data_IF_647641596426
#
_entry.id   IF_647641596426
#
_cell.length_a   1.000
_cell.length_b   1.000
_cell.length_c   1.000
_cell.angle_alpha   90.00
_cell.angle_beta   90.00
_cell.angle_gamma   90.00
#
_symmetry.space_group_name_H-M   'P 1'
#
loop_
_entity.id
_entity.type
_entity.pdbx_description
1 polymer ?
#
# COMPACT_ATOMS: atom_id res chain seq x y z
N UNK A 1 -39.77 1.21 31.53
CA UNK A 1 -39.38 0.90 29.73
C UNK A 1 -39.25 1.77 28.91
N UNK A 2 -37.32 1.62 28.75
CA UNK A 2 -36.34 2.72 28.00
C UNK A 2 -37.28 3.00 26.30
N UNK A 3 -37.83 3.45 26.46
CA UNK A 3 -38.40 4.46 24.93
C UNK A 3 -37.14 4.67 24.03
N UNK A 4 -35.63 4.76 24.45
CA UNK A 4 -34.89 4.36 23.37
C UNK A 4 -33.96 3.64 22.71
N UNK A 5 -34.51 2.94 23.64
CA UNK A 5 -33.89 1.41 22.46
C UNK A 5 -34.40 1.45 20.98
N UNK A 6 -36.16 1.39 20.64
CA UNK A 6 -36.64 1.15 19.52
C UNK A 6 -36.24 2.39 18.80
N UNK A 7 -35.69 3.54 18.73
CA UNK A 7 -35.31 4.38 17.57
C UNK A 7 -33.75 4.43 17.59
N UNK A 8 -32.87 4.10 18.42
CA UNK A 8 -31.37 3.29 18.01
C UNK A 8 -31.06 2.04 16.81
N UNK A 9 -31.79 0.97 17.24
CA UNK A 9 -31.52 -0.10 16.73
C UNK A 9 -32.04 0.25 14.87
N UNK A 10 -32.46 0.89 14.55
CA UNK A 10 -32.62 0.93 12.61
C UNK A 10 -31.74 1.65 12.55
N UNK A 11 -31.11 2.34 12.94
CA UNK A 11 -29.82 3.17 12.85
C UNK A 11 -28.01 2.61 13.09
N UNK A 12 -28.26 1.56 13.72
CA UNK A 12 -27.05 1.06 13.79
C UNK A 12 -27.41 -0.17 12.74
N UNK A 13 -28.49 -1.14 12.20
CA UNK A 13 -28.54 -1.86 11.33
C UNK A 13 -27.88 -1.26 10.28
N UNK A 14 -28.62 0.04 9.75
CA UNK A 14 -28.35 0.75 8.68
C UNK A 14 -26.88 1.03 8.69
N UNK A 15 -25.94 1.80 9.48
CA UNK A 15 -24.88 1.42 9.81
C UNK A 15 -24.07 0.18 9.84
N UNK A 16 -24.60 -0.71 9.99
CA UNK A 16 -23.88 -2.12 9.77
C UNK A 16 -24.05 -2.53 8.11
N UNK A 17 -25.41 -2.23 7.63
CA UNK A 17 -25.54 -2.66 6.18
C UNK A 17 -25.14 -1.93 5.74
N UNK A 18 -24.44 -0.97 5.89
CA UNK A 18 -24.28 0.32 4.76
C UNK A 18 -22.14 -0.04 5.09
N UNK A 19 -21.76 -0.45 6.48
CA UNK A 19 -20.44 -0.92 6.27
C UNK A 19 -20.34 -1.98 5.66
N UNK A 20 -21.16 -3.22 5.49
CA UNK A 20 -21.29 -4.32 5.28
C UNK A 20 -21.17 -4.55 3.54
N UNK A 21 -21.66 -3.59 3.11
CA UNK A 21 -22.07 -3.25 1.77
C UNK A 21 -20.80 -2.85 1.04
N UNK A 22 -20.63 -1.56 1.64
CA UNK A 22 -19.27 -1.20 1.78
C UNK A 22 -18.26 -1.83 1.61
N UNK A 23 -18.31 -2.99 2.57
CA UNK A 23 -17.13 -3.87 2.61
C UNK A 23 -16.74 -5.19 1.79
N UNK A 24 -18.03 -5.31 1.14
CA UNK A 24 -18.09 -6.07 0.33
C UNK A 24 -18.34 -6.00 -1.24
N UNK A 25 -18.37 -4.67 -1.42
CA UNK A 25 -18.16 -4.46 -3.02
C UNK A 25 -16.52 -3.94 -3.17
N UNK A 26 -16.12 -3.17 -1.74
CA UNK A 26 -14.38 -3.49 -2.13
C UNK A 26 -14.10 -4.29 -1.67
N UNK A 27 -14.10 -5.63 -1.47
CA UNK A 27 -13.76 -7.14 -1.41
C UNK A 27 -13.92 -7.92 -2.15
N UNK A 28 -14.58 -7.73 -2.99
CA UNK A 28 -15.02 -9.07 -3.96
C UNK A 28 -14.68 -8.57 -5.35
N UNK A 29 -13.11 -7.82 -5.68
CA UNK A 29 -12.36 -7.04 -6.49
C UNK A 29 -11.08 -7.89 -6.02
N UNK A 30 -10.85 -8.66 -4.76
CA UNK A 30 -9.49 -9.16 -3.98
C UNK A 30 -9.96 -10.45 -3.78
N UNK A 31 -9.75 -11.16 -4.80
CA UNK A 31 -9.44 -12.40 -5.11
C UNK A 31 -8.11 -11.75 -5.51
N UNK A 32 -6.87 -11.66 -4.63
CA UNK A 32 -5.80 -11.54 -5.38
C UNK A 32 -5.36 -12.67 -5.34
N UNK A 33 -4.64 -12.27 -6.86
CA UNK A 33 -4.28 -13.00 -8.16
C UNK A 33 -2.94 -13.28 -7.41
N UNK A 34 -2.40 -13.69 -7.33
CA UNK A 34 -0.86 -14.22 -6.98
C UNK A 34 -0.10 -12.71 -7.84
N UNK A 35 0.64 -11.90 -6.78
CA UNK A 35 1.46 -10.96 -7.34
C UNK A 35 2.01 -10.90 -7.82
N UNK A 36 2.07 -10.74 -9.48
CA UNK A 36 2.87 -10.81 -10.58
C UNK A 36 3.97 -10.86 -10.24
N UNK A 37 5.29 -11.62 -10.67
CA UNK A 37 6.95 -10.75 -10.56
C UNK A 37 6.90 -9.77 -10.79
N UNK A 38 7.41 -8.78 -9.90
CA UNK A 38 8.18 -7.42 -10.35
C UNK A 38 9.29 -7.67 -11.03
N UNK A 39 9.36 -6.38 -11.70
CA UNK A 39 10.43 -6.38 -13.36
C UNK A 39 11.66 -6.46 -12.11
N UNK A 40 12.86 -6.67 -13.04
CA UNK A 40 14.14 -7.03 -12.13
C UNK A 40 14.61 -5.68 -11.56
N UNK A 41 14.53 -4.69 -11.64
CA UNK A 41 14.99 -3.69 -11.10
C UNK A 41 14.36 -3.49 -9.89
N UNK A 42 13.50 -3.79 -9.55
CA UNK A 42 12.18 -3.51 -8.51
C UNK A 42 12.48 -4.96 -7.32
N UNK A 43 12.71 -6.18 -7.89
CA UNK A 43 12.75 -7.63 -7.35
C UNK A 43 14.41 -7.25 -6.61
N UNK A 44 15.61 -6.91 -7.17
CA UNK A 44 16.62 -6.78 -6.85
C UNK A 44 16.47 -5.72 -5.86
N UNK A 45 16.26 -4.45 -5.96
CA UNK A 45 15.83 -3.51 -4.77
C UNK A 45 15.10 -4.23 -3.54
N UNK A 46 14.42 -4.73 -3.98
CA UNK A 46 13.31 -5.43 -3.09
C UNK A 46 14.43 -6.68 -1.59
N UNK A 47 15.54 -7.52 -2.87
CA UNK A 47 16.13 -8.34 -2.14
C UNK A 47 17.05 -7.29 -1.26
N UNK A 48 17.57 -6.22 -1.92
CA UNK A 48 18.62 -5.63 -1.42
C UNK A 48 18.27 -4.86 0.36
N UNK A 49 16.88 -4.16 -0.07
CA UNK A 49 16.36 -3.58 1.07
C UNK A 49 16.00 -4.87 2.18
N UNK A 50 15.34 -5.97 1.63
CA UNK A 50 14.92 -6.79 3.18
C UNK A 50 16.38 -7.13 3.56
N UNK A 51 17.10 -7.51 3.17
CA UNK A 51 18.79 -7.91 3.18
C UNK A 51 19.51 -7.03 3.92
N UNK A 52 19.86 -5.72 3.44
CA UNK A 52 20.51 -4.47 4.62
C UNK A 52 19.60 -4.32 5.68
N UNK A 53 17.86 -4.04 5.73
CA UNK A 53 17.72 -3.74 7.05
C UNK A 53 17.00 -4.96 7.67
N UNK A 54 17.49 -5.89 7.29
CA UNK A 54 16.64 -7.01 8.04
C UNK A 54 15.46 -6.89 8.55
N UNK A 55 14.25 -7.10 6.88
CA UNK A 55 12.99 -6.76 7.24
C UNK A 55 12.68 -8.05 7.94
N UNK A 56 11.61 -8.41 8.39
CA UNK A 56 10.61 -9.15 9.15
C UNK A 56 9.75 -9.85 8.02
N UNK A 57 9.24 -10.72 8.12
CA UNK A 57 8.38 -11.72 7.24
C UNK A 57 6.96 -10.47 7.13
N UNK A 58 6.68 -9.98 7.74
CA UNK A 58 5.93 -9.01 7.55
C UNK A 58 5.60 -7.50 6.58
N UNK A 59 7.24 -7.15 7.11
CA UNK A 59 7.42 -5.90 6.56
C UNK A 59 7.99 -6.05 5.03
N UNK A 60 8.48 -7.55 4.64
CA UNK A 60 8.83 -7.78 3.34
C UNK A 60 7.78 -8.52 2.72
N UNK A 61 6.45 -8.55 3.33
CA UNK A 61 5.19 -8.96 2.26
C UNK A 61 4.22 -7.21 2.09
N UNK A 62 4.93 -6.34 3.07
CA UNK A 62 4.06 -4.83 3.21
C UNK A 62 5.07 -4.20 1.99
N UNK A 63 6.26 -4.52 2.26
CA UNK A 63 6.72 -4.06 0.73
C UNK A 63 7.29 -4.37 -0.49
N UNK A 64 6.49 -5.60 -0.66
CA UNK A 64 6.05 -5.99 -1.71
C UNK A 64 4.88 -5.26 -2.55
N UNK A 65 3.72 -5.38 -1.81
CA UNK A 65 2.76 -4.48 -1.74
C UNK A 65 2.78 -3.26 -2.30
N UNK A 66 3.84 -2.55 -1.89
CA UNK A 66 3.80 -0.77 -1.94
C UNK A 66 4.82 -0.85 -2.97
N UNK A 67 5.97 -1.80 -3.67
CA UNK A 67 6.51 -1.74 -5.01
C UNK A 67 5.48 -2.01 -5.98
N UNK A 68 4.53 -3.42 -5.75
CA UNK A 68 3.93 -3.79 -6.62
C UNK A 68 2.93 -2.66 -6.93
N UNK A 69 2.25 -1.48 -6.08
CA UNK A 69 1.74 -0.10 -6.25
C UNK A 69 2.25 0.82 -7.23
N UNK A 70 3.72 1.16 -6.59
CA UNK A 70 4.68 1.67 -7.19
C UNK A 70 5.09 1.49 -8.91
N UNK A 71 5.03 0.38 -9.29
CA UNK A 71 4.75 -0.06 -10.69
C UNK A 71 3.85 -0.24 -11.31
N UNK A 72 2.72 -0.06 -11.00
CA UNK A 72 1.47 -0.01 -11.37
C UNK A 72 1.59 1.52 -11.49
N UNK A 73 1.83 2.34 -10.53
CA UNK A 73 1.74 4.25 -10.77
C UNK A 73 2.99 4.60 -11.99
N UNK A 74 3.89 3.93 -11.98
CA UNK A 74 5.40 4.47 -13.00
C UNK A 74 4.76 3.61 -14.22
N UNK A 75 4.15 2.45 -14.65
CA UNK A 75 3.90 2.14 -15.94
C UNK A 75 3.14 2.77 -16.32
N UNK A 76 1.75 3.43 -15.55
CA UNK A 76 0.84 4.48 -15.99
C UNK A 76 0.87 6.22 -16.07
N UNK A 77 2.16 6.26 -16.00
CA UNK A 77 2.93 7.27 -16.31
C UNK A 77 4.16 7.39 -17.66
N UNK A 78 4.75 6.08 -17.78
CA UNK A 78 5.18 5.84 -19.04
C UNK A 78 4.14 5.91 -20.19
N UNK A 79 3.17 5.16 -19.78
CA UNK A 79 2.39 4.83 -21.01
C UNK A 79 1.22 5.67 -21.56
N UNK A 80 1.52 7.15 -20.61
CA UNK A 80 0.46 8.49 -20.93
C UNK A 80 1.40 9.65 -21.66
N UNK A 81 2.69 8.70 -22.02
CA UNK A 81 4.13 9.45 -23.06
C UNK A 81 4.14 10.84 -22.85
N UNK A 82 4.11 10.67 -21.58
CA UNK A 82 4.68 12.26 -21.02
C UNK A 82 5.87 12.97 -21.43
N UNK A 83 6.36 13.74 -22.41
CA UNK A 83 8.33 13.96 -22.92
C UNK A 83 8.37 14.89 -22.06
N UNK A 84 7.33 14.95 -20.36
CA UNK A 84 8.20 15.59 -19.19
C UNK A 84 8.42 14.79 -18.10
N UNK A 85 8.60 13.56 -18.24
CA UNK A 85 8.23 12.63 -17.31
C UNK A 85 9.26 12.62 -15.81
N UNK A 86 10.77 13.76 -15.97
CA UNK A 86 11.15 13.31 -15.11
C UNK A 86 10.98 14.08 -13.41
N UNK A 87 10.19 15.13 -13.70
CA UNK A 87 9.57 15.62 -12.09
C UNK A 87 8.83 14.86 -11.68
N UNK A 88 7.65 13.81 -12.56
CA UNK A 88 6.43 13.03 -12.40
C UNK A 88 6.61 12.27 -11.49
N UNK A 89 8.09 11.39 -11.87
CA UNK A 89 8.60 10.14 -11.41
C UNK A 89 9.44 10.49 -10.30
N UNK A 90 10.27 11.80 -10.13
CA UNK A 90 11.01 11.89 -9.25
C UNK A 90 9.78 11.64 -8.31
N UNK A 91 8.85 13.03 -8.11
CA UNK A 91 7.40 13.12 -7.17
C UNK A 91 6.82 11.65 -6.93
N UNK A 92 7.45 10.79 -7.72
CA UNK A 92 6.32 9.26 -7.53
C UNK A 92 7.54 8.54 -6.51
N UNK A 93 8.23 8.22 -7.22
CA UNK A 93 9.96 8.42 -5.90
C UNK A 93 9.60 8.54 -4.76
N UNK A 94 9.51 10.12 -4.54
CA UNK A 94 9.59 10.33 -3.40
C UNK A 94 8.55 9.86 -2.02
N UNK A 95 6.98 9.98 -2.76
CA UNK A 95 6.00 9.70 -2.14
C UNK A 95 6.58 7.76 -1.63
N UNK A 96 6.63 7.48 -2.65
CA UNK A 96 6.51 5.73 -1.92
C UNK A 96 8.02 5.61 -0.71
N UNK A 97 8.77 6.35 -1.52
CA UNK A 97 10.27 6.40 -0.28
C UNK A 97 9.21 6.73 1.12
N UNK A 98 8.55 7.59 0.99
CA UNK A 98 8.04 8.04 2.29
C UNK A 98 7.02 7.18 2.76
N UNK A 99 6.46 6.75 2.25
CA UNK A 99 5.24 5.21 1.92
C UNK A 99 6.22 4.08 2.89
N UNK A 100 7.65 3.99 2.52
CA UNK A 100 7.90 2.65 2.74
C UNK A 100 8.70 3.40 4.58
N UNK A 101 9.28 4.57 4.36
CA UNK A 101 9.74 5.00 6.05
C UNK A 101 8.94 4.80 6.74
N UNK A 102 7.78 5.08 6.38
CA UNK A 102 6.70 5.14 7.45
C UNK A 102 5.89 4.24 7.87
N UNK A 103 5.42 3.05 6.82
CA UNK A 103 4.92 2.22 7.15
C UNK A 103 5.51 1.02 7.04
N UNK A 104 6.60 0.28 6.23
CA UNK A 104 7.46 -0.48 6.34
C UNK A 104 8.37 -0.60 7.33
N UNK A 105 9.29 0.59 7.84
CA UNK A 105 10.44 0.28 8.27
C UNK A 105 9.66 1.42 9.53
N UNK A 106 10.36 0.05 10.77
CA UNK A 106 10.63 0.36 12.50
C UNK A 106 11.42 1.77 12.76
N UNK A 107 11.35 2.07 13.70
CA UNK A 107 12.39 3.73 14.17
C UNK A 107 13.84 3.31 13.75
N UNK A 108 14.55 2.02 14.21
CA UNK A 108 15.51 1.52 14.39
C UNK A 108 15.51 0.96 13.16
N UNK A 109 14.91 0.76 11.75
CA UNK A 109 15.73 0.65 10.43
C UNK A 109 15.46 2.12 10.02
N UNK A 110 14.73 2.89 10.27
CA UNK A 110 14.48 3.98 9.54
C UNK A 110 15.99 4.88 9.52
N UNK A 111 16.63 5.08 10.90
CA UNK A 111 17.82 5.39 11.24
C UNK A 111 19.09 4.75 10.46
N UNK A 112 18.88 3.51 10.46
CA UNK A 112 19.75 2.75 10.16
C UNK A 112 19.42 3.02 7.76
N UNK A 113 18.30 3.06 7.76
CA UNK A 113 18.28 3.75 5.95
C UNK A 113 18.60 5.35 5.80
N UNK A 114 19.16 6.33 6.73
CA UNK A 114 19.78 7.37 6.79
C UNK A 114 21.21 7.61 6.76
N UNK A 115 21.85 6.59 7.00
CA UNK A 115 23.07 6.06 6.93
C UNK A 115 23.99 5.46 6.34
N UNK A 116 22.89 4.78 5.13
CA UNK A 116 23.29 4.66 3.88
C UNK A 116 23.19 5.52 2.45
#
# INVERSE_FOLDING_TARGET
MNLGFRRVLPAAILTLVGGFALGFFVGRGQATSPLSLLPEDLSSWEIAVKKTLALTEIQARDLRVVLHRYEKERRGLLDAGRSLLAPELADLDARFEALIRTRVLDSNQRAKAFSL
#
